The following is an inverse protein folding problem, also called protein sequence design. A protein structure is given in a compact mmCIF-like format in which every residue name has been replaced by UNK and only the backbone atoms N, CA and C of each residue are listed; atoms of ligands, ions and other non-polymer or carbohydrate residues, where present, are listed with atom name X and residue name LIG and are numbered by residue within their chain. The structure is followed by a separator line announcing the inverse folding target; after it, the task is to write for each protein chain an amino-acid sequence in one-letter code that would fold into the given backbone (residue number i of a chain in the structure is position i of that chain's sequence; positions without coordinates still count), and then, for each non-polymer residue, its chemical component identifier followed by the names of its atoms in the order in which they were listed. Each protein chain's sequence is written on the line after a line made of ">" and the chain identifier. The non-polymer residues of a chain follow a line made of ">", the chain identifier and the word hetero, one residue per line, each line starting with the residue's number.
data_IF_969980314889
#
_entry.id   IF_969980314889
#
_cell.length_a   1.000
_cell.length_b   1.000
_cell.length_c   1.000
_cell.angle_alpha   90.00
_cell.angle_beta   90.00
_cell.angle_gamma   90.00
#
_symmetry.space_group_name_H-M   'P 1'
#
loop_
_entity.id
_entity.type
_entity.pdbx_description
1 polymer ?
#
# COMPACT_ATOMS: atom_id res chain seq x y z
N UNK A 1 -30.21 40.48 -2.61
CA UNK A 1 -29.84 39.17 -3.45
C UNK A 1 -28.14 38.88 -3.76
N UNK A 2 -27.82 37.81 -2.99
CA UNK A 2 -26.22 37.23 -2.70
C UNK A 2 -25.86 37.18 -3.80
N UNK A 3 -24.66 37.59 -4.08
CA UNK A 3 -23.79 37.16 -6.05
C UNK A 3 -23.75 35.73 -5.65
N UNK A 4 -24.06 34.94 -6.00
CA UNK A 4 -23.87 33.41 -6.59
C UNK A 4 -22.31 33.83 -7.32
N UNK A 5 -21.43 33.21 -7.13
CA UNK A 5 -20.38 33.15 -8.09
C UNK A 5 -20.28 31.29 -8.32
N UNK A 6 -19.92 31.02 -9.54
CA UNK A 6 -19.50 29.77 -10.10
C UNK A 6 -18.11 29.82 -10.31
N UNK A 7 -17.69 28.66 -10.05
CA UNK A 7 -16.19 28.73 -10.74
C UNK A 7 -16.51 26.60 -11.07
N UNK A 8 -15.08 26.92 -11.70
CA UNK A 8 -14.87 25.66 -12.63
C UNK A 8 -13.86 24.47 -11.87
N UNK A 9 -14.25 23.29 -11.67
CA UNK A 9 -13.66 22.19 -11.04
C UNK A 9 -12.96 21.23 -11.39
N UNK A 10 -11.95 20.81 -11.48
CA UNK A 10 -11.49 19.56 -12.29
C UNK A 10 -11.48 18.36 -11.71
N UNK A 11 -12.19 17.51 -11.96
CA UNK A 11 -12.90 16.51 -11.47
C UNK A 11 -11.19 15.50 -10.82
N UNK A 12 -10.44 15.64 -11.88
CA UNK A 12 -9.39 14.91 -11.94
C UNK A 12 -8.64 15.36 -10.04
N UNK A 13 -8.18 16.84 -10.40
CA UNK A 13 -7.28 17.15 -9.79
C UNK A 13 -7.94 18.27 -8.86
N UNK A 14 -8.73 19.02 -8.94
CA UNK A 14 -9.18 19.75 -8.42
C UNK A 14 -9.12 21.13 -8.59
N UNK A 15 -8.67 21.39 -9.61
CA UNK A 15 -8.01 22.70 -9.89
C UNK A 15 -9.15 23.77 -10.18
N UNK A 16 -9.12 24.76 -9.63
CA UNK A 16 -10.14 25.80 -9.52
C UNK A 16 -10.11 26.82 -10.69
N UNK A 17 -10.75 27.21 -11.58
CA UNK A 17 -10.84 28.32 -12.72
C UNK A 17 -11.87 29.33 -12.70
N UNK A 18 -11.84 29.97 -13.27
CA UNK A 18 -12.68 31.31 -13.13
C UNK A 18 -13.97 30.67 -14.23
N UNK A 19 -13.21 29.80 -15.34
CA UNK A 19 -14.04 29.75 -16.92
C UNK A 19 -13.57 28.26 -16.83
N UNK A 20 -14.77 27.60 -17.78
CA UNK A 20 -14.34 26.09 -18.33
C UNK A 20 -13.29 26.14 -19.43
N UNK A 21 -12.20 24.99 -18.94
CA UNK A 21 -11.71 24.53 -19.82
C UNK A 21 -11.40 23.47 -20.17
N UNK A 22 -11.17 23.03 -21.12
CA UNK A 22 -11.10 21.99 -21.95
C UNK A 22 -9.85 20.93 -21.90
N UNK A 23 -8.77 21.57 -20.89
CA UNK A 23 -7.51 20.41 -20.73
C UNK A 23 -7.24 21.72 -19.30
N UNK A 24 -7.09 20.54 -18.39
CA UNK A 24 -6.46 21.12 -16.97
C UNK A 24 -5.39 21.34 -16.92
N UNK A 25 -4.55 22.89 -16.29
CA UNK A 25 -3.66 23.03 -16.42
C UNK A 25 -2.40 22.63 -15.57
N UNK A 26 -2.98 21.78 -14.46
CA UNK A 26 -2.53 20.86 -13.67
C UNK A 26 -2.23 19.37 -13.65
N UNK A 27 -3.34 18.46 -14.27
CA UNK A 27 -3.02 17.53 -14.19
C UNK A 27 -2.98 16.90 -16.18
N UNK A 28 -2.99 17.88 -16.67
CA UNK A 28 -3.01 17.80 -18.53
C UNK A 28 -4.06 16.90 -18.89
N UNK A 29 -5.67 16.43 -18.24
CA UNK A 29 -6.78 15.73 -18.57
C UNK A 29 -7.19 16.93 -18.98
N UNK A 30 -8.40 15.65 -20.34
CA UNK A 30 -9.19 16.77 -21.07
C UNK A 30 -10.75 16.43 -20.66
N UNK A 31 -11.06 17.18 -20.62
CA UNK A 31 -12.73 17.27 -20.47
C UNK A 31 -13.28 16.90 -19.08
N UNK A 32 -12.30 17.41 -18.35
CA UNK A 32 -12.53 17.10 -16.51
C UNK A 32 -13.28 18.40 -15.52
N UNK A 33 -13.30 19.62 -16.36
CA UNK A 33 -14.31 20.20 -15.48
C UNK A 33 -15.61 20.58 -15.13
N UNK A 34 -16.06 20.47 -13.94
CA UNK A 34 -17.50 20.80 -13.83
C UNK A 34 -17.75 22.22 -13.07
N UNK A 35 -18.88 22.80 -13.65
CA UNK A 35 -19.17 23.85 -12.96
C UNK A 35 -19.88 23.64 -11.50
N UNK A 36 -19.54 24.43 -10.52
CA UNK A 36 -19.98 24.48 -8.89
C UNK A 36 -20.21 25.55 -8.71
N UNK A 37 -21.61 25.80 -7.90
CA UNK A 37 -21.59 27.28 -7.74
C UNK A 37 -21.42 27.11 -6.18
N UNK A 38 -20.39 28.20 -5.73
CA UNK A 38 -19.51 29.00 -4.58
C UNK A 38 -20.86 29.77 -4.57
N UNK A 39 -21.13 29.33 -3.02
CA UNK A 39 -22.09 30.67 -2.37
C UNK A 39 -20.93 31.07 -0.99
N UNK A 40 -21.08 32.59 -1.11
CA UNK A 40 -20.08 32.70 0.26
C UNK A 40 -21.24 32.69 1.66
N UNK A 41 -20.86 31.55 1.88
CA UNK A 41 -21.27 31.41 3.57
C UNK A 41 -20.75 32.70 4.15
N UNK A 42 -22.11 33.37 4.31
CA UNK A 42 -22.28 34.44 5.46
C UNK A 42 -21.22 33.81 6.87
N UNK A 43 -20.17 34.16 7.38
CA UNK A 43 -19.28 33.88 8.38
C UNK A 43 -20.03 33.50 9.59
N UNK A 44 -20.41 32.06 9.74
CA UNK A 44 -20.40 31.38 10.87
C UNK A 44 -19.50 30.81 11.44
N UNK A 45 -19.00 30.72 12.17
CA UNK A 45 -17.27 30.13 12.92
C UNK A 45 -18.34 29.08 13.00
N UNK A 46 -17.21 27.41 12.38
CA UNK A 46 -17.40 26.19 12.44
C UNK A 46 -17.95 25.85 13.80
N UNK A 47 -19.13 25.13 13.64
CA UNK A 47 -19.71 25.21 15.65
C UNK A 47 -19.39 24.09 16.52
N UNK A 48 -18.05 23.90 16.32
CA UNK A 48 -16.95 23.31 17.28
C UNK A 48 -15.83 24.58 17.54
N UNK A 49 -15.83 25.63 17.62
CA UNK A 49 -15.30 26.77 18.15
C UNK A 49 -16.60 28.16 18.49
N UNK A 50 -17.80 27.51 18.97
CA UNK A 50 -18.55 28.78 19.32
C UNK A 50 -18.16 28.95 20.64
N UNK A 51 -17.62 28.33 21.68
CA UNK A 51 -17.03 28.94 22.53
C UNK A 51 -15.76 29.70 22.80
N UNK A 52 -15.79 31.38 22.90
CA UNK A 52 -14.39 31.74 23.21
C UNK A 52 -13.42 31.60 24.14
N UNK A 53 -12.42 30.68 23.84
CA UNK A 53 -12.09 30.56 24.71
C UNK A 53 -10.26 30.14 23.41
N UNK A 54 -9.58 31.29 23.55
CA UNK A 54 -8.02 31.23 23.15
C UNK A 54 -7.64 30.42 21.81
N UNK A 55 -7.81 31.50 21.09
CA UNK A 55 -6.95 31.34 19.72
C UNK A 55 -5.97 31.36 20.78
N UNK A 56 -4.71 30.00 20.59
CA UNK A 56 -3.51 29.91 20.97
C UNK A 56 -2.66 31.04 19.30
N UNK A 57 -2.46 31.74 19.42
CA UNK A 57 -1.48 32.98 18.40
C UNK A 57 0.04 31.78 19.10
N UNK A 58 0.12 31.00 17.58
CA UNK A 58 1.59 30.32 17.77
C UNK A 58 2.29 31.35 17.65
N UNK A 59 3.18 31.62 18.41
CA UNK A 59 4.20 32.53 18.82
C UNK A 59 5.52 31.82 17.70
N UNK A 60 6.58 32.31 16.95
CA UNK A 60 7.72 31.46 16.40
C UNK A 60 8.37 31.33 17.52
N UNK A 61 8.85 29.75 17.45
CA UNK A 61 9.81 29.11 18.53
C UNK A 61 11.27 28.96 17.77
N UNK A 62 12.09 29.28 18.66
CA UNK A 62 13.32 28.29 17.75
C UNK A 62 13.29 26.90 18.30
N UNK A 63 13.72 26.38 17.13
CA UNK A 63 14.02 24.82 16.91
C UNK A 63 14.34 24.65 18.57
N UNK A 64 15.93 25.00 19.07
CA UNK A 64 16.65 24.79 20.11
C UNK A 64 15.60 24.92 21.11
N UNK A 65 14.33 25.34 21.43
CA UNK A 65 13.64 25.57 22.61
C UNK A 65 12.14 24.49 22.65
N UNK A 66 12.25 23.62 21.55
CA UNK A 66 10.84 22.97 21.25
C UNK A 66 11.93 21.71 22.12
N UNK A 67 10.93 21.47 22.79
CA UNK A 67 11.53 19.96 23.39
C UNK A 67 10.78 18.99 22.60
N UNK A 68 11.49 17.99 22.08
CA UNK A 68 11.60 16.79 21.38
C UNK A 68 10.77 15.65 22.73
N UNK A 69 9.82 15.92 22.58
CA UNK A 69 8.26 15.10 23.11
C UNK A 69 8.98 13.70 21.99
N UNK A 70 9.07 12.84 22.85
CA UNK A 70 9.28 11.57 21.63
C UNK A 70 7.46 11.19 22.09
N UNK A 71 7.60 11.40 20.62
CA UNK A 71 5.92 10.96 20.11
C UNK A 71 5.22 9.84 20.62
N UNK A 72 4.44 9.76 22.05
CA UNK A 72 3.83 8.26 21.72
C UNK A 72 2.45 7.99 21.02
N UNK A 73 3.22 6.97 20.41
CA UNK A 73 2.18 6.14 19.38
C UNK A 73 1.45 5.14 20.40
N UNK A 74 0.32 5.41 19.74
CA UNK A 74 -1.14 4.82 20.34
C UNK A 74 -0.66 3.20 19.50
N UNK A 75 -0.73 2.21 19.92
CA UNK A 75 -0.62 0.56 19.38
C UNK A 75 -2.14 0.26 18.72
N UNK A 76 -2.32 0.34 17.34
CA UNK A 76 -3.37 -0.37 16.71
C UNK A 76 -3.84 -1.69 17.65
N UNK A 77 -2.71 -2.56 17.85
CA UNK A 77 -2.82 -4.13 18.54
C UNK A 77 -2.88 -4.65 16.89
N UNK A 78 -3.00 -4.24 16.10
CA UNK A 78 -2.94 -5.03 14.41
C UNK A 78 -0.98 -4.75 14.55
N UNK A 79 -0.27 -5.53 14.55
CA UNK A 79 1.09 -5.39 13.82
C UNK A 79 1.56 -4.72 12.36
N UNK A 80 0.55 -5.35 11.47
CA UNK A 80 0.62 -5.18 9.92
C UNK A 80 0.24 -3.83 9.66
N UNK A 81 -1.35 -3.23 10.36
CA UNK A 81 -1.15 -1.78 10.66
C UNK A 81 -0.20 -0.77 10.91
N UNK A 82 0.87 -1.25 12.68
CA UNK A 82 1.35 -0.66 12.99
C UNK A 82 2.33 -0.23 11.89
N UNK A 83 2.81 -1.27 11.55
CA UNK A 83 4.24 -1.64 10.57
C UNK A 83 4.08 -0.80 9.94
N UNK A 84 3.20 -0.16 8.49
CA UNK A 84 2.23 0.59 7.94
C UNK A 84 2.27 1.87 7.94
N UNK A 85 2.38 1.95 9.52
CA UNK A 85 1.86 3.27 10.19
C UNK A 85 3.65 4.01 10.41
N UNK A 86 4.28 3.09 10.20
CA UNK A 86 5.66 3.39 11.08
C UNK A 86 5.41 3.24 12.16
N UNK A 87 5.47 2.73 13.33
CA UNK A 87 5.14 2.09 14.42
C UNK A 87 3.82 2.50 15.68
N UNK A 88 2.67 2.96 14.89
CA UNK A 88 2.02 3.16 15.54
C UNK A 88 0.97 4.16 14.97
N UNK A 89 0.20 5.10 15.65
CA UNK A 89 -0.57 5.74 15.54
C UNK A 89 -0.17 7.28 15.93
N UNK A 90 -0.28 8.43 15.33
CA UNK A 90 0.29 9.64 15.89
C UNK A 90 -0.74 10.62 16.48
N UNK A 91 -0.76 10.84 17.54
CA UNK A 91 -1.82 12.26 17.72
C UNK A 91 -1.63 13.11 16.91
N UNK A 92 -3.19 13.64 16.66
CA UNK A 92 -3.31 14.42 15.76
C UNK A 92 -3.51 14.05 14.15
N UNK A 93 -2.64 12.98 13.58
CA UNK A 93 -2.90 12.37 12.31
C UNK A 93 -4.02 12.04 11.55
N UNK A 94 -3.75 12.73 10.69
CA UNK A 94 -4.70 11.68 9.45
C UNK A 94 -4.80 11.06 8.36
N UNK A 95 -4.96 9.98 8.71
CA UNK A 95 -4.85 8.90 7.94
C UNK A 95 -5.75 8.39 6.59
N UNK A 96 -5.77 8.71 4.98
CA UNK A 96 -6.33 8.43 4.26
C UNK A 96 -6.00 6.43 3.73
N UNK A 97 -7.11 6.16 3.91
CA UNK A 97 -7.19 4.40 3.68
C UNK A 97 -7.84 4.24 2.16
N UNK A 98 -7.20 4.67 1.09
CA UNK A 98 -7.48 3.99 -0.37
C UNK A 98 -7.38 2.22 -0.91
N UNK A 99 -8.62 2.14 -1.81
CA UNK A 99 -8.52 1.02 -2.25
C UNK A 99 -10.05 0.49 -3.03
N UNK A 100 -10.25 -0.41 -3.91
CA UNK A 100 -11.15 -0.85 -4.58
C UNK A 100 -12.26 -0.64 -3.59
N UNK A 101 -13.67 -0.86 -4.07
CA UNK A 101 -14.60 -1.28 -3.18
C UNK A 101 -15.22 -2.57 -3.09
N UNK A 102 -15.09 -3.50 -1.93
CA UNK A 102 -15.23 -4.73 -1.37
C UNK A 102 -13.71 -5.21 -1.23
N UNK A 103 -13.02 -4.90 -1.35
CA UNK A 103 -11.07 -4.81 -0.93
C UNK A 103 -11.28 -5.39 0.71
N UNK A 104 -11.94 -4.86 1.74
CA UNK A 104 -11.37 -4.82 2.98
C UNK A 104 -11.45 -3.67 4.06
N UNK A 105 -11.50 -2.36 3.40
CA UNK A 105 -11.26 -1.41 4.15
C UNK A 105 -11.68 -0.81 5.44
N UNK A 106 -13.44 -0.97 5.09
CA UNK A 106 -14.36 -0.98 6.38
C UNK A 106 -14.08 -2.20 7.30
N UNK A 107 -14.15 -3.31 6.92
CA UNK A 107 -13.73 -4.42 7.77
C UNK A 107 -12.52 -4.11 8.57
N UNK A 108 -11.36 -3.72 7.99
CA UNK A 108 -10.06 -3.74 8.82
C UNK A 108 -10.31 -2.35 9.81
N UNK A 109 -11.20 -1.48 9.19
CA UNK A 109 -11.61 -0.15 10.39
C UNK A 109 -12.30 -0.36 11.37
N UNK A 110 -13.38 -1.57 10.89
CA UNK A 110 -14.02 -1.90 12.32
C UNK A 110 -13.38 -3.05 12.93
N UNK A 111 -12.96 -3.60 12.57
CA UNK A 111 -11.97 -4.80 13.47
C UNK A 111 -10.92 -3.88 14.73
N UNK A 112 -9.92 -2.92 13.91
CA UNK A 112 -9.05 -2.32 14.60
C UNK A 112 -9.78 -1.19 15.99
N UNK A 113 -11.38 -0.61 15.37
CA UNK A 113 -12.62 0.05 16.39
C UNK A 113 -13.15 -0.91 17.37
N UNK A 114 -12.99 -2.14 17.29
CA UNK A 114 -13.59 -3.12 18.24
C UNK A 114 -12.45 -3.36 19.14
N UNK A 115 -11.35 -3.35 18.51
CA UNK A 115 -9.70 -4.04 19.04
C UNK A 115 -8.88 -3.39 20.08
N UNK A 116 -8.90 -1.62 19.66
CA UNK A 116 -8.12 -0.81 20.15
C UNK A 116 -8.31 -0.55 21.86
N UNK A 117 -7.59 -1.58 22.68
CA UNK A 117 -7.79 -1.60 24.38
C UNK A 117 -7.62 0.00 25.54
N UNK A 118 -8.66 -0.15 25.64
CA UNK A 118 -8.89 1.14 26.35
C UNK A 118 -8.79 2.84 26.02
N UNK A 119 -9.15 2.75 24.56
CA UNK A 119 -9.92 3.72 24.14
C UNK A 119 -11.11 3.89 23.41
N UNK A 120 -11.87 5.18 23.56
CA UNK A 120 -12.99 5.54 22.72
C UNK A 120 -12.93 5.39 21.37
N UNK A 121 -13.87 5.40 20.49
CA UNK A 121 -13.77 5.09 19.07
C UNK A 121 -15.07 5.83 19.04
N UNK A 122 -14.74 6.41 17.87
CA UNK A 122 -16.27 7.13 17.20
C UNK A 122 -16.04 6.98 15.59
N UNK A 123 -17.12 5.71 14.73
CA UNK A 123 -17.04 5.36 13.99
C UNK A 123 -18.03 5.78 13.15
N UNK A 124 -18.11 6.94 12.43
CA UNK A 124 -19.02 7.68 11.62
C UNK A 124 -19.04 6.64 10.21
N UNK A 125 -20.36 6.27 9.69
CA UNK A 125 -20.85 5.83 8.78
C UNK A 125 -21.64 6.80 7.96
N UNK A 126 -21.51 7.18 6.66
CA UNK A 126 -22.26 7.51 5.32
C UNK A 126 -22.94 6.83 4.58
N UNK A 127 -22.66 5.27 4.52
CA UNK A 127 -23.14 4.92 3.86
C UNK A 127 -24.19 3.29 4.48
N UNK A 128 -23.43 3.03 5.60
CA UNK A 128 -24.21 1.85 6.15
C UNK A 128 -25.26 2.41 7.01
N UNK A 129 -26.18 1.44 7.64
CA UNK A 129 -27.10 1.32 8.59
C UNK A 129 -26.49 1.03 10.26
N UNK A 130 -26.95 1.26 11.10
CA UNK A 130 -26.21 0.90 12.54
C UNK A 130 -26.28 -0.61 12.79
N UNK A 131 -27.75 -1.24 12.25
CA UNK A 131 -27.59 -2.69 12.49
C UNK A 131 -27.05 -3.66 11.00
N UNK A 132 -26.33 -3.09 9.83
CA UNK A 132 -25.45 -3.83 9.33
C UNK A 132 -24.39 -3.12 9.85
N UNK A 133 -23.67 -2.46 10.10
CA UNK A 133 -22.52 -2.53 11.07
C UNK A 133 -22.24 -3.70 12.36
N UNK A 134 -23.72 -3.33 12.95
CA UNK A 134 -23.61 -4.31 14.33
C UNK A 134 -23.59 -5.84 13.67
N UNK A 135 -24.18 -6.46 12.97
CA UNK A 135 -23.93 -7.60 12.39
C UNK A 135 -22.71 -7.48 11.55
N UNK A 136 -22.00 -7.03 11.25
CA UNK A 136 -20.37 -7.49 10.80
C UNK A 136 -19.80 -7.48 12.18
N UNK A 137 -19.96 -6.32 12.96
CA UNK A 137 -18.78 -6.29 14.27
C UNK A 137 -19.35 -7.89 14.76
N UNK A 138 -20.34 -8.57 14.94
CA UNK A 138 -20.74 -9.52 15.80
C UNK A 138 -19.54 -10.86 14.64
N UNK A 139 -19.75 -10.63 13.52
CA UNK A 139 -18.80 -11.55 12.65
C UNK A 139 -17.44 -11.47 13.05
N UNK A 140 -17.29 -10.09 13.51
CA UNK A 140 -15.55 -9.93 13.67
C UNK A 140 -15.21 -10.16 14.50
N UNK A 141 -15.73 -9.82 16.03
CA UNK A 141 -15.79 -10.69 17.38
C UNK A 141 -17.06 -10.66 18.35
N UNK A 142 -16.70 -11.39 19.37
CA UNK A 142 -17.99 -11.41 20.18
C UNK A 142 -17.55 -11.00 21.41
N UNK A 143 -16.35 -10.17 21.67
CA UNK A 143 -15.78 -9.41 22.68
C UNK A 143 -14.77 -7.93 22.42
N UNK A 144 -15.84 -7.48 22.19
CA UNK A 144 -14.81 -5.69 21.75
C UNK A 144 -13.92 -5.75 22.92
N UNK A 145 -13.01 -4.77 22.73
CA UNK A 145 -11.66 -4.12 24.04
C UNK A 145 -12.05 -3.00 23.94
N UNK A 146 -12.43 -2.40 22.73
CA UNK A 146 -12.82 -0.84 22.89
C UNK A 146 -13.92 -0.78 22.97
N UNK A 147 -14.56 0.85 23.80
CA UNK A 147 -15.54 1.67 23.66
C UNK A 147 -15.60 2.00 22.21
N UNK A 148 -16.20 1.04 21.12
CA UNK A 148 -16.85 1.68 20.06
C UNK A 148 -17.99 2.23 19.57
N UNK A 149 -18.30 3.34 19.81
CA UNK A 149 -19.50 4.11 19.36
C UNK A 149 -19.78 4.30 17.66
N UNK A 150 -20.60 4.13 16.88
CA UNK A 150 -21.38 4.04 15.91
C UNK A 150 -22.24 5.30 15.79
N UNK A 151 -21.77 6.05 14.83
CA UNK A 151 -22.79 7.25 14.00
C UNK A 151 -22.99 7.41 12.82
N UNK A 152 -24.30 7.01 12.45
CA UNK A 152 -25.19 7.15 10.99
C UNK A 152 -25.08 8.59 10.64
N UNK A 153 -24.20 9.28 10.33
CA UNK A 153 -24.50 10.90 9.93
C UNK A 153 -23.81 11.42 8.91
N UNK A 154 -23.83 12.02 8.09
CA UNK A 154 -23.12 12.56 6.72
C UNK A 154 -22.77 14.41 6.80
N UNK A 155 -23.65 14.92 7.82
CA UNK A 155 -23.22 16.28 8.44
C UNK A 155 -22.27 16.58 9.18
N UNK A 156 -21.25 17.27 8.44
CA UNK A 156 -20.09 17.42 9.12
C UNK A 156 -20.03 18.44 10.53
N UNK A 157 -21.48 19.17 10.58
CA UNK A 157 -21.46 20.24 11.74
C UNK A 157 -22.62 19.31 12.98
N UNK A 158 -22.77 17.91 12.75
CA UNK A 158 -23.61 17.33 13.15
C UNK A 158 -22.60 16.62 13.80
N UNK A 159 -21.83 15.93 12.85
CA UNK A 159 -20.75 14.96 13.38
C UNK A 159 -20.10 15.88 14.61
N UNK A 160 -19.48 17.28 14.48
CA UNK A 160 -18.83 17.86 15.17
C UNK A 160 -19.47 17.97 16.78
N UNK A 161 -20.91 18.26 16.47
CA UNK A 161 -21.63 18.37 17.91
C UNK A 161 -21.52 16.97 18.79
N UNK A 162 -21.77 15.81 18.28
CA UNK A 162 -21.46 14.43 18.88
C UNK A 162 -19.79 14.17 19.41
N UNK A 163 -19.23 14.67 18.49
CA UNK A 163 -17.82 14.60 19.09
C UNK A 163 -17.18 15.46 20.09
N UNK A 164 -17.81 16.57 20.40
CA UNK A 164 -17.49 17.47 21.55
C UNK A 164 -18.36 16.63 23.09
N UNK A 165 -19.44 15.73 22.48
CA UNK A 165 -20.46 15.34 23.82
C UNK A 165 -19.70 14.08 24.15
N UNK A 166 -18.98 13.46 23.26
CA UNK A 166 -18.14 12.16 23.34
C UNK A 166 -16.77 12.25 23.98
N UNK A 167 -15.79 13.13 23.24
CA UNK A 167 -14.96 13.16 23.62
C UNK A 167 -13.73 11.83 23.22
N UNK A 168 -13.96 11.60 21.87
CA UNK A 168 -13.47 10.52 21.36
C UNK A 168 -11.76 10.51 21.41
N UNK A 169 -11.35 9.14 21.41
CA UNK A 169 -9.51 9.09 20.92
C UNK A 169 -9.18 9.06 19.65
N UNK A 170 -10.18 8.49 19.44
CA UNK A 170 -10.08 8.16 17.49
C UNK A 170 -10.68 8.41 17.23
N UNK A 171 -11.14 8.60 15.42
CA UNK A 171 -12.09 8.96 14.89
C UNK A 171 -11.97 8.37 13.74
N UNK A 172 -13.06 7.40 13.53
CA UNK A 172 -12.97 6.65 11.74
C UNK A 172 -14.17 7.01 11.20
N UNK A 173 -14.14 7.51 9.88
CA UNK A 173 -15.06 8.13 8.65
C UNK A 173 -14.75 7.06 7.73
N UNK A 174 -16.28 6.60 7.41
CA UNK A 174 -16.80 5.36 6.03
C UNK A 174 -17.82 6.00 5.42
N UNK A 175 -17.77 6.72 4.47
CA UNK A 175 -16.15 7.00 3.55
C UNK A 175 -16.82 8.52 3.62
N UNK A 176 -15.56 9.52 3.28
CA UNK A 176 -14.41 11.08 3.31
C UNK A 176 -16.25 11.46 2.13
N UNK A 177 -16.55 10.43 1.40
CA UNK A 177 -16.97 10.71 -0.20
C UNK A 177 -18.54 11.20 0.30
N UNK A 178 -19.03 10.29 1.45
CA UNK A 178 -20.55 10.26 1.54
C UNK A 178 -20.85 11.57 2.55
N UNK A 179 -19.59 12.42 3.44
CA UNK A 179 -19.93 13.78 4.23
C UNK A 179 -20.34 14.65 2.85
N UNK A 180 -20.97 15.78 3.60
CA UNK A 180 -20.96 17.12 3.47
C UNK A 180 -20.66 18.14 4.83
N UNK A 181 -20.64 19.11 4.07
CA UNK A 181 -20.31 20.76 4.45
C UNK A 181 -20.87 21.48 4.39
N UNK A 182 -22.24 22.16 5.13
CA UNK A 182 -22.79 23.30 5.05
C UNK A 182 -22.47 24.46 4.88
N UNK A 183 -21.33 24.83 4.73
CA UNK A 183 -19.99 25.67 4.02
C UNK A 183 -20.27 26.01 2.82
N UNK A 184 -19.94 25.24 2.03
CA UNK A 184 -20.68 24.98 0.43
C UNK A 184 -21.47 24.51 0.05
N UNK A 185 -21.82 25.04 -0.81
CA UNK A 185 -23.14 24.70 -1.27
C UNK A 185 -22.81 23.89 -2.83
N UNK A 186 -22.04 22.62 -2.64
CA UNK A 186 -22.18 21.50 -4.08
C UNK A 186 -22.65 20.49 -3.22
N UNK A 187 -22.94 19.10 -4.57
CA UNK A 187 -23.55 18.11 -4.41
C UNK A 187 -22.35 16.93 -3.35
N UNK A 188 -22.57 16.18 -2.30
CA UNK A 188 -22.31 15.26 -1.44
C UNK A 188 -21.14 14.35 -2.38
N UNK A 189 -20.05 13.72 -2.46
CA UNK A 189 -19.39 13.43 -3.03
C UNK A 189 -18.74 14.53 -4.36
N UNK A 190 -19.08 15.53 -4.34
CA UNK A 190 -18.08 16.29 -5.46
C UNK A 190 -16.70 16.72 -4.54
N UNK A 191 -16.00 17.24 -5.44
CA UNK A 191 -14.18 17.39 -5.14
C UNK A 191 -14.02 18.48 -3.86
N UNK A 192 -14.91 19.82 -4.17
CA UNK A 192 -15.01 20.75 -3.33
C UNK A 192 -15.30 20.60 -1.75
N UNK A 193 -16.66 19.24 -1.94
CA UNK A 193 -17.37 18.95 -0.50
C UNK A 193 -15.83 18.17 -0.05
N UNK A 194 -15.52 17.18 -0.82
CA UNK A 194 -14.82 15.90 0.09
C UNK A 194 -13.13 17.00 0.48
N UNK A 195 -12.71 17.95 -0.27
CA UNK A 195 -11.75 18.57 0.12
C UNK A 195 -12.02 19.67 1.28
N UNK A 196 -13.22 20.00 1.35
CA UNK A 196 -14.11 20.97 2.77
C UNK A 196 -14.00 19.87 3.76
N UNK A 197 -14.95 19.04 3.66
CA UNK A 197 -14.78 17.97 4.56
C UNK A 197 -13.72 17.42 5.17
N UNK A 198 -12.40 17.49 4.45
CA UNK A 198 -11.00 17.06 4.94
C UNK A 198 -10.60 17.66 5.63
N UNK A 199 -10.61 18.92 5.22
CA UNK A 199 -10.02 20.79 5.60
C UNK A 199 -10.62 20.41 6.63
N UNK A 200 -11.77 20.57 7.20
CA UNK A 200 -12.57 20.41 8.89
C UNK A 200 -12.42 19.56 9.63
N UNK A 201 -12.14 18.00 9.14
CA UNK A 201 -11.72 17.03 9.84
C UNK A 201 -10.21 17.11 10.28
N UNK A 202 -8.96 17.61 9.35
CA UNK A 202 -7.96 17.77 9.56
C UNK A 202 -7.29 18.77 10.50
N UNK A 203 -8.36 20.11 10.57
CA UNK A 203 -8.15 20.99 11.81
C UNK A 203 -8.76 20.55 12.55
N UNK A 204 -9.88 20.08 13.00
CA UNK A 204 -10.30 18.84 14.24
C UNK A 204 -9.24 17.91 14.79
N UNK A 205 -8.34 17.19 14.06
CA UNK A 205 -7.19 16.87 14.51
C UNK A 205 -6.49 17.29 15.15
N UNK A 206 -5.98 18.45 14.33
CA UNK A 206 -4.83 18.72 14.41
C UNK A 206 -4.62 19.95 15.94
N UNK A 207 -5.61 20.47 16.23
CA UNK A 207 -6.61 21.18 17.46
C UNK A 207 -6.74 19.97 18.72
N UNK A 208 -6.70 19.06 18.62
CA UNK A 208 -7.05 18.54 19.42
C UNK A 208 -6.56 16.98 19.93
N UNK A 209 -5.57 16.91 18.94
CA UNK A 209 -4.34 15.79 18.74
C UNK A 209 -5.18 14.60 18.52
N UNK A 210 -6.23 14.64 18.35
CA UNK A 210 -6.82 12.78 18.19
C UNK A 210 -7.01 12.43 16.36
N UNK A 211 -6.34 11.31 16.46
CA UNK A 211 -6.05 10.90 15.18
C UNK A 211 -7.49 10.47 14.50
N UNK A 212 -7.69 10.48 13.27
CA UNK A 212 -8.16 10.83 12.14
C UNK A 212 -8.09 9.75 10.97
N UNK A 213 -8.88 8.76 10.99
CA UNK A 213 -8.93 7.78 9.76
C UNK A 213 -10.15 8.10 8.63
N UNK A 214 -9.79 8.30 7.54
CA UNK A 214 -11.10 8.84 6.32
C UNK A 214 -10.44 7.10 5.51
N UNK A 215 -11.60 6.75 5.75
CA UNK A 215 -12.42 5.98 4.29
C UNK A 215 -12.41 6.56 2.97
N UNK A 216 -11.62 6.51 1.77
CA UNK A 216 -12.09 6.31 0.29
C UNK A 216 -12.06 5.59 -0.64
N UNK A 217 -12.47 5.45 -1.80
CA UNK A 217 -12.56 4.87 -2.82
C UNK A 217 -11.35 5.11 -3.45
N UNK A 218 -11.54 3.97 -4.47
CA UNK A 218 -10.47 4.56 -6.22
C UNK A 218 -10.85 4.05 -7.02
N UNK A 219 -10.67 5.03 -7.80
CA UNK A 219 -11.30 5.05 -9.47
C UNK A 219 -11.21 3.97 -10.45
N UNK A 220 -11.39 3.37 -11.35
CA UNK A 220 -10.95 2.13 -12.12
C UNK A 220 -10.06 2.42 -12.37
N UNK A 221 -9.49 3.61 -12.77
CA UNK A 221 -7.67 4.05 -13.03
C UNK A 221 -6.65 4.20 -12.18
N UNK A 222 -7.18 3.25 -10.78
CA UNK A 222 -6.25 3.25 -9.88
C UNK A 222 -5.62 4.09 -8.72
N UNK A 223 -6.49 5.33 -9.35
CA UNK A 223 -6.47 6.51 -8.47
C UNK A 223 -7.25 6.70 -7.48
N UNK A 224 -7.01 7.60 -6.15
CA UNK A 224 -8.29 7.33 -4.75
C UNK A 224 -9.31 8.27 -5.64
N UNK A 225 -10.62 7.90 -5.60
CA UNK A 225 -11.73 8.38 -6.05
C UNK A 225 -12.20 9.20 -5.00
N UNK A 226 -11.69 10.37 -5.63
CA UNK A 226 -11.62 11.89 -4.46
C UNK A 226 -9.70 12.32 -5.38
N UNK A 227 -9.90 13.55 -5.49
CA UNK A 227 -8.74 14.33 -6.18
C UNK A 227 -7.60 13.90 -5.40
N UNK A 228 -6.32 13.76 -6.11
CA UNK A 228 -5.17 13.52 -5.75
C UNK A 228 -4.68 14.75 -4.44
N UNK A 229 -5.70 15.64 -4.64
CA UNK A 229 -5.21 16.71 -3.84
C UNK A 229 -5.68 16.11 -2.28
N UNK A 230 -6.31 14.76 -1.64
CA UNK A 230 -6.70 14.57 -0.62
C UNK A 230 -5.08 13.53 0.24
N UNK A 231 -4.16 13.01 -1.09
CA UNK A 231 -3.12 12.72 -1.04
C UNK A 231 -2.30 13.63 -0.49
N UNK A 232 -2.10 14.92 -0.65
CA UNK A 232 -1.68 16.06 -0.46
C UNK A 232 -1.70 16.48 1.11
N UNK A 233 -3.66 16.73 1.22
CA UNK A 233 -3.92 17.47 2.58
C UNK A 233 -3.55 16.05 3.52
N UNK A 234 -3.59 14.82 3.88
CA UNK A 234 -3.61 13.82 4.97
C UNK A 234 -1.81 13.79 5.19
N UNK A 235 -1.76 12.99 6.39
CA UNK A 235 -0.07 12.73 6.72
C UNK A 235 0.54 11.73 6.12
N UNK A 236 -0.82 10.76 6.14
CA UNK A 236 -0.52 9.30 5.72
C UNK A 236 -1.79 9.17 5.07
N UNK A 237 -1.24 8.22 3.76
CA UNK A 237 -1.74 7.26 2.61
C UNK A 237 -1.72 6.09 2.98
N UNK A 238 -2.65 5.08 2.95
CA UNK A 238 -2.44 3.58 2.79
C UNK A 238 -3.06 3.41 2.16
N UNK A 239 -2.68 2.17 0.87
CA UNK A 239 -3.79 1.61 -0.34
C UNK A 239 -4.00 0.40 0.13
N UNK A 240 -5.17 -0.18 -0.31
CA UNK A 240 -5.18 -1.57 -0.12
C UNK A 240 -5.16 -2.17 -1.79
N UNK A 241 -4.27 -3.19 -2.05
CA UNK A 241 -4.40 -3.95 -3.28
C UNK A 241 -4.57 -5.27 -2.83
N UNK A 242 -4.88 -6.00 -4.17
CA UNK A 242 -5.62 -7.28 -4.24
C UNK A 242 -6.28 -7.67 -5.10
N UNK A 243 -6.40 -8.95 -5.78
CA UNK A 243 -7.62 -9.28 -6.88
C UNK A 243 -8.26 -9.91 -5.79
N UNK A 244 -9.61 -9.94 -6.05
CA UNK A 244 -11.27 -10.39 -5.61
C UNK A 244 -10.41 -12.16 -5.31
N UNK A 245 -10.18 -12.37 -6.47
CA UNK A 245 -9.65 -14.07 -6.53
C UNK A 245 -9.42 -14.38 -5.49
N UNK A 246 -8.10 -13.62 -5.35
CA UNK A 246 -6.75 -13.97 -4.10
C UNK A 246 -7.59 -14.04 -2.93
N UNK A 247 -6.81 -14.47 -1.89
CA UNK A 247 -6.90 -14.82 -0.09
C UNK A 247 -6.62 -13.80 0.52
N UNK A 248 -5.26 -13.16 0.02
CA UNK A 248 -4.61 -12.17 0.68
C UNK A 248 -4.72 -10.49 0.07
N UNK A 249 -4.63 -9.83 0.84
CA UNK A 249 -5.12 -8.46 0.63
C UNK A 249 -3.68 -7.38 1.31
N UNK A 250 -2.75 -7.09 0.80
CA UNK A 250 -2.01 -6.43 0.59
C UNK A 250 -2.48 -4.46 1.21
N UNK A 251 -1.89 -4.47 2.32
CA UNK A 251 -2.08 -2.67 2.92
C UNK A 251 -0.56 -2.14 2.37
N UNK A 252 -0.71 -0.91 1.53
CA UNK A 252 0.75 -0.66 1.21
C UNK A 252 0.40 1.25 1.66
N UNK A 253 2.10 1.35 2.11
CA UNK A 253 1.82 2.91 2.57
C UNK A 253 2.45 3.20 1.62
N UNK A 254 1.53 4.46 0.54
CA UNK A 254 1.67 5.33 -0.33
C UNK A 254 2.58 6.65 0.05
N UNK A 255 2.19 7.24 1.27
CA UNK A 255 2.86 8.33 1.68
C UNK A 255 2.72 8.16 3.54
N UNK A 256 4.18 8.41 4.04
CA UNK A 256 4.06 8.53 5.88
C UNK A 256 4.72 9.63 5.97
N UNK A 257 4.34 10.80 6.78
CA UNK A 257 5.20 11.54 7.64
C UNK A 257 5.98 11.30 8.41
N UNK A 258 5.68 10.29 9.02
CA UNK A 258 5.71 9.51 10.29
C UNK A 258 6.43 8.85 10.61
N UNK A 259 7.13 7.72 9.63
CA UNK A 259 7.48 6.71 8.87
C UNK A 259 8.37 6.66 7.54
N UNK A 260 8.79 5.17 7.60
CA UNK A 260 9.13 4.84 6.06
C UNK A 260 7.88 4.68 5.01
N UNK A 261 8.06 5.57 4.00
CA UNK A 261 6.87 5.18 2.87
C UNK A 261 7.40 3.87 1.90
N UNK A 262 6.64 3.09 1.77
CA UNK A 262 6.59 1.88 0.76
C UNK A 262 6.66 0.66 1.60
N UNK A 263 6.47 0.76 2.82
CA UNK A 263 6.29 -0.46 3.75
C UNK A 263 5.08 -0.71 3.45
N UNK A 264 4.83 -2.75 3.80
CA UNK A 264 3.30 -3.62 3.42
C UNK A 264 3.02 -4.04 4.88
N UNK A 265 1.90 -3.83 5.04
CA UNK A 265 1.26 -4.81 5.31
C UNK A 265 0.02 -6.08 5.04
N UNK A 266 0.14 -7.32 5.89
CA UNK A 266 -0.52 -7.99 4.25
C UNK A 266 -1.33 -8.82 5.36
N UNK A 267 -2.81 -9.59 4.67
CA UNK A 267 -3.54 -10.01 5.47
C UNK A 267 -4.04 -10.87 4.18
N UNK A 268 -4.91 -11.66 5.21
CA UNK A 268 -5.92 -12.88 5.13
C UNK A 268 -7.19 -12.59 4.92
N UNK A 269 -8.27 -12.80 4.24
CA UNK A 269 -9.41 -12.54 4.00
C UNK A 269 -9.71 -13.77 4.12
N UNK A 270 -10.78 -13.89 5.53
CA UNK A 270 -11.72 -15.02 6.15
C UNK A 270 -12.86 -14.33 6.55
N UNK A 271 -14.06 -15.42 6.99
CA UNK A 271 -15.47 -14.90 6.89
C UNK A 271 -15.90 -14.29 8.09
N UNK A 272 -14.53 -14.14 9.09
CA UNK A 272 -15.05 -13.38 10.53
C UNK A 272 -14.17 -12.29 9.79
N UNK A 273 -13.63 -11.46 8.96
CA UNK A 273 -12.61 -10.79 8.60
C UNK A 273 -11.11 -10.75 8.36
N UNK A 274 -10.46 -9.75 9.06
CA UNK A 274 -9.03 -9.71 8.07
C UNK A 274 -8.57 -9.98 8.86
N UNK A 275 -7.30 -11.14 8.86
CA UNK A 275 -6.14 -11.50 9.90
C UNK A 275 -4.80 -11.35 9.34
N UNK A 276 -4.00 -11.29 10.47
CA UNK A 276 -2.76 -10.53 9.79
C UNK A 276 -1.96 -11.82 9.91
N UNK A 277 -1.03 -10.99 8.53
CA UNK A 277 -0.11 -12.54 7.88
C UNK A 277 1.11 -12.02 8.20
N UNK A 278 1.62 -12.82 9.67
CA UNK A 278 3.31 -12.59 10.04
C UNK A 278 4.28 -13.34 9.49
N UNK A 279 3.92 -14.15 8.57
CA UNK A 279 5.04 -14.78 7.62
C UNK A 279 4.83 -15.26 6.56
N UNK A 280 4.85 -13.39 5.46
CA UNK A 280 4.09 -13.31 3.90
C UNK A 280 4.97 -14.82 3.32
N UNK A 281 6.35 -14.90 3.57
CA UNK A 281 6.94 -16.03 2.41
C UNK A 281 6.69 -16.80 2.63
N UNK A 282 5.78 -18.36 3.87
CA UNK A 282 5.25 -19.00 3.81
C UNK A 282 3.94 -19.57 3.05
N UNK A 283 3.33 -18.41 2.38
CA UNK A 283 2.38 -18.08 1.81
C UNK A 283 2.65 -17.97 0.33
N UNK A 284 3.60 -17.43 0.13
CA UNK A 284 4.59 -16.97 -1.36
C UNK A 284 5.19 -18.13 -1.78
N UNK A 285 5.50 -19.10 -0.86
CA UNK A 285 6.18 -20.47 -1.36
C UNK A 285 5.44 -21.53 -1.15
N UNK A 286 5.49 -22.18 -2.29
CA UNK A 286 4.62 -23.64 -2.51
C UNK A 286 5.28 -24.51 -1.17
N UNK A 287 4.02 -25.18 -0.86
CA UNK A 287 4.19 -26.26 0.17
C UNK A 287 4.60 -27.68 -0.87
N UNK A 288 5.75 -27.75 -1.59
CA UNK A 288 5.16 -28.83 -2.45
C UNK A 288 6.83 -30.49 -1.81
N UNK A 289 6.40 -31.35 -2.30
CA UNK A 289 6.93 -32.77 -2.21
C UNK A 289 8.30 -33.14 -3.54
N UNK A 290 7.82 -32.20 -4.31
CA UNK A 290 8.32 -32.72 -5.86
C UNK A 290 8.66 -31.47 -5.80
N UNK A 291 10.40 -31.79 -6.39
CA UNK A 291 11.11 -30.52 -7.21
C UNK A 291 10.59 -30.54 -8.61
N UNK A 292 10.39 -29.25 -8.90
CA UNK A 292 9.50 -29.18 -10.86
C UNK A 292 10.44 -28.20 -11.27
N UNK A 293 10.38 -28.61 -12.47
CA UNK A 293 11.17 -27.28 -13.12
C UNK A 293 10.24 -26.34 -13.57
N UNK A 294 11.26 -24.94 -13.63
CA UNK A 294 10.77 -23.58 -14.00
C UNK A 294 10.23 -22.85 -12.95
N UNK A 295 11.15 -23.17 -11.90
CA UNK A 295 10.57 -22.55 -10.10
C UNK A 295 12.11 -22.22 -9.96
N UNK A 296 11.93 -21.03 -9.51
CA UNK A 296 13.41 -20.51 -8.93
C UNK A 296 12.24 -19.19 -7.83
N UNK A 297 13.45 -19.62 -6.05
CA UNK A 297 13.07 -18.70 -5.28
C UNK A 297 13.51 -17.65 -5.06
N UNK A 298 12.80 -15.71 -5.02
CA UNK A 298 13.84 -14.74 -4.90
C UNK A 298 13.96 -14.39 -3.54
N UNK A 299 14.81 -13.22 -3.15
CA UNK A 299 14.64 -13.11 -1.76
C UNK A 299 14.28 -11.67 -1.97
N UNK A 300 13.53 -10.89 -2.10
CA UNK A 300 13.24 -9.82 -2.58
C UNK A 300 13.26 -8.71 -1.07
N UNK A 301 13.07 -6.99 -1.49
CA UNK A 301 12.29 -6.09 -0.46
C UNK A 301 11.66 -5.52 -1.10
N UNK A 302 10.71 -5.87 -0.23
CA UNK A 302 9.14 -4.89 -0.13
C UNK A 302 9.15 -3.52 0.66
N UNK A 303 9.39 -2.34 0.14
CA UNK A 303 9.78 -1.59 1.36
C UNK A 303 11.06 -1.94 2.21
N UNK A 304 11.00 -1.91 3.55
CA UNK A 304 12.21 -2.54 4.18
C UNK A 304 12.19 -4.25 4.71
N UNK A 305 10.82 -4.85 3.92
CA UNK A 305 10.24 -6.24 4.72
C UNK A 305 11.02 -7.33 3.53
N UNK A 306 12.02 -8.12 3.86
CA UNK A 306 12.41 -8.77 3.13
C UNK A 306 11.48 -10.15 3.23
N UNK A 307 11.71 -10.53 2.01
CA UNK A 307 9.99 -11.76 1.63
C UNK A 307 10.77 -12.59 0.97
N UNK A 308 10.33 -13.69 1.00
CA UNK A 308 10.69 -14.97 -0.09
C UNK A 308 9.61 -15.15 -1.42
N UNK A 309 10.00 -15.20 -2.45
CA UNK A 309 9.10 -15.45 -3.13
C UNK A 309 9.16 -16.21 -4.27
N UNK A 310 8.43 -17.06 -4.67
CA UNK A 310 8.84 -17.74 -6.23
C UNK A 310 8.35 -17.10 -7.37
N UNK A 311 9.39 -17.64 -8.12
CA UNK A 311 9.08 -16.81 -9.32
C UNK A 311 8.85 -18.63 -10.12
N UNK A 312 7.88 -18.27 -11.03
CA UNK A 312 7.35 -19.96 -12.18
C UNK A 312 7.19 -19.18 -13.27
N UNK A 313 8.09 -20.06 -14.28
CA UNK A 313 8.45 -19.96 -15.69
C UNK A 313 7.96 -21.25 -16.42
N UNK A 314 7.20 -20.85 -17.89
CA UNK A 314 7.08 -22.08 -18.44
C UNK A 314 7.50 -21.20 -19.87
N UNK A 315 8.04 -22.31 -20.16
CA UNK A 315 8.78 -22.30 -21.84
C UNK A 315 8.33 -23.15 -22.51
N UNK A 316 7.58 -22.95 -23.62
CA UNK A 316 7.22 -24.23 -24.56
C UNK A 316 7.33 -23.12 -26.14
N UNK A 317 7.38 -24.15 -26.76
CA UNK A 317 7.58 -23.89 -28.39
C UNK A 317 6.33 -23.33 -28.73
N UNK A 318 6.67 -21.81 -29.63
CA UNK A 318 5.49 -20.83 -30.19
C UNK A 318 4.64 -21.98 -31.18
N UNK A 319 3.11 -21.70 -30.65
CA UNK A 319 1.95 -22.56 -31.56
C UNK A 319 1.97 -21.79 -32.85
N UNK A 320 1.71 -20.63 -32.57
CA UNK A 320 1.59 -19.80 -33.31
C UNK A 320 2.45 -18.81 -34.74
N UNK A 321 3.66 -19.23 -34.26
CA UNK A 321 4.20 -18.62 -35.30
C UNK A 321 4.93 -17.60 -34.74
N UNK A 322 4.05 -16.83 -34.23
CA UNK A 322 4.85 -15.32 -33.17
C UNK A 322 4.94 -15.75 -31.69
N UNK A 323 6.17 -15.76 -31.51
CA UNK A 323 6.29 -16.19 -29.87
C UNK A 323 5.55 -15.13 -28.80
N UNK A 324 4.65 -15.30 -28.18
CA UNK A 324 3.82 -15.06 -26.58
C UNK A 324 4.95 -14.70 -25.37
N UNK A 325 4.94 -13.54 -25.24
CA UNK A 325 5.52 -13.11 -23.93
C UNK A 325 4.42 -12.61 -23.16
N UNK A 326 4.49 -13.03 -21.77
CA UNK A 326 3.60 -12.81 -20.76
C UNK A 326 3.99 -12.67 -19.86
N UNK A 327 4.03 -11.83 -18.61
CA UNK A 327 4.06 -12.04 -17.12
C UNK A 327 3.06 -11.45 -16.29
N UNK A 328 2.92 -12.07 -15.47
CA UNK A 328 1.93 -11.79 -14.21
C UNK A 328 3.04 -11.58 -13.16
N UNK A 329 2.70 -9.86 -12.20
CA UNK A 329 3.55 -9.73 -11.24
C UNK A 329 4.98 -9.14 -11.00
N UNK A 330 5.58 -9.16 -12.80
CA UNK A 330 6.98 -8.41 -12.86
C UNK A 330 6.53 -7.73 -14.95
N UNK A 331 7.26 -6.64 -14.61
CA UNK A 331 7.20 -5.61 -15.51
C UNK A 331 7.25 -6.66 -17.10
N UNK A 332 7.05 -6.70 -17.99
CA UNK A 332 7.29 -7.84 -19.62
C UNK A 332 7.97 -7.13 -20.07
N UNK A 333 8.31 -5.59 -20.15
CA UNK A 333 9.23 -4.79 -21.05
C UNK A 333 10.83 -5.69 -20.09
N UNK A 334 11.13 -5.36 -18.46
CA UNK A 334 11.91 -6.13 -18.80
C UNK A 334 12.05 -7.71 -18.12
N UNK A 335 11.45 -8.36 -18.48
CA UNK A 335 11.22 -9.65 -19.07
C UNK A 335 11.91 -9.74 -20.39
N UNK A 336 11.35 -8.82 -20.93
CA UNK A 336 12.11 -8.70 -22.76
C UNK A 336 13.46 -9.08 -22.72
N UNK A 337 14.17 -7.92 -21.61
CA UNK A 337 15.65 -7.40 -21.86
C UNK A 337 16.39 -8.16 -20.90
N UNK A 338 15.29 -9.24 -20.00
CA UNK A 338 16.51 -10.18 -19.64
C UNK A 338 16.75 -11.32 -20.46
N UNK A 339 15.26 -11.64 -21.27
CA UNK A 339 15.40 -13.17 -22.38
C UNK A 339 16.29 -12.40 -23.13
N UNK A 340 16.46 -10.94 -23.59
CA UNK A 340 17.89 -10.83 -24.20
C UNK A 340 18.91 -11.00 -23.73
N UNK A 341 19.11 -10.70 -23.13
CA UNK A 341 20.48 -11.34 -21.75
C UNK A 341 20.78 -12.91 -21.91
N UNK A 342 19.88 -13.93 -21.93
CA UNK A 342 20.17 -15.11 -21.94
C UNK A 342 20.25 -15.76 -23.54
N UNK A 343 19.72 -14.60 -24.51
CA UNK A 343 20.04 -15.50 -26.06
C UNK A 343 21.56 -14.59 -26.26
N UNK A 344 21.80 -13.13 -26.42
CA UNK A 344 22.93 -13.14 -26.38
C UNK A 344 23.92 -13.61 -25.98
N UNK A 345 24.06 -13.75 -24.46
CA UNK A 345 25.17 -13.99 -23.14
C UNK A 345 25.34 -15.50 -23.14
N UNK A 346 24.09 -16.08 -22.87
CA UNK A 346 24.26 -17.40 -22.85
C UNK A 346 23.83 -18.36 -23.63
N UNK A 347 23.98 -18.04 -25.02
CA UNK A 347 23.36 -18.33 -26.42
C UNK A 347 22.27 -19.63 -26.51
N UNK A 348 21.41 -19.57 -25.22
CA UNK A 348 20.04 -19.81 -25.57
C UNK A 348 18.88 -19.51 -26.75
N UNK A 349 18.13 -20.30 -27.40
CA UNK A 349 17.36 -20.16 -28.42
C UNK A 349 16.06 -19.41 -28.12
N UNK A 350 15.95 -18.98 -27.17
CA UNK A 350 14.32 -18.24 -26.71
C UNK A 350 13.07 -17.63 -27.85
N UNK A 351 13.55 -16.97 -28.89
CA UNK A 351 13.31 -16.11 -30.16
C UNK A 351 12.39 -16.92 -30.76
N UNK A 352 11.98 -18.23 -30.46
CA UNK A 352 10.98 -18.87 -31.27
C UNK A 352 10.21 -19.70 -30.25
N UNK A 353 10.54 -19.21 -28.69
CA UNK A 353 9.83 -19.94 -27.42
C UNK A 353 8.67 -19.28 -27.01
N UNK A 354 7.53 -19.86 -26.97
CA UNK A 354 6.68 -18.87 -25.73
C UNK A 354 7.13 -18.49 -24.27
N UNK A 355 7.28 -17.67 -23.68
CA UNK A 355 7.32 -18.06 -22.25
C UNK A 355 6.55 -16.79 -20.97
N UNK A 356 6.10 -17.75 -20.51
CA UNK A 356 5.24 -17.34 -19.32
C UNK A 356 5.72 -17.19 -18.27
N UNK A 357 5.23 -15.86 -17.56
CA UNK A 357 6.22 -15.45 -16.05
C UNK A 357 4.77 -15.84 -15.22
N UNK A 358 5.05 -15.97 -14.19
CA UNK A 358 3.81 -15.76 -12.96
C UNK A 358 4.79 -15.90 -11.52
N UNK A 359 4.55 -14.71 -10.69
CA UNK A 359 5.32 -14.42 -9.59
C UNK A 359 3.67 -15.11 -8.36
N UNK A 360 4.29 -15.76 -7.91
CA UNK A 360 3.43 -16.36 -6.79
C UNK A 360 2.68 -15.17 -5.83
N UNK A 361 1.32 -16.02 -5.19
CA UNK A 361 0.55 -14.50 -4.65
C UNK A 361 -0.44 -13.92 -5.27
N UNK A 362 0.30 -13.31 -6.52
CA UNK A 362 0.04 -11.92 -7.44
C UNK A 362 0.48 -10.72 -7.08
N UNK A 363 1.44 -10.98 -6.43
CA UNK A 363 1.90 -9.53 -6.12
C UNK A 363 2.83 -8.88 -6.98
N UNK A 364 2.92 -7.60 -6.94
CA UNK A 364 3.46 -7.08 -7.87
C UNK A 364 4.74 -6.62 -7.70
N UNK A 365 6.42 -7.52 -7.97
CA UNK A 365 7.30 -7.12 -7.36
C UNK A 365 8.23 -6.18 -8.73
N UNK A 366 8.75 -4.88 -8.29
CA UNK A 366 9.29 -3.96 -8.76
C UNK A 366 10.78 -3.78 -7.98
N UNK A 367 11.47 -4.74 -7.29
CA UNK A 367 12.56 -4.87 -6.74
C UNK A 367 13.69 -5.68 -7.87
N UNK A 368 14.89 -4.60 -8.15
CA UNK A 368 15.68 -5.67 -8.78
C UNK A 368 16.31 -6.97 -9.16
N UNK A 369 16.06 -7.51 -7.31
CA UNK A 369 16.51 -8.52 -6.98
C UNK A 369 16.07 -9.56 -7.76
N UNK A 370 14.91 -9.90 -8.26
CA UNK A 370 14.34 -11.04 -8.42
C UNK A 370 14.87 -11.18 -9.69
N UNK A 371 15.52 -10.55 -10.56
CA UNK A 371 16.18 -10.83 -12.08
C UNK A 371 16.87 -12.35 -12.33
N UNK A 372 17.57 -12.54 -11.33
CA UNK A 372 18.68 -13.70 -11.32
C UNK A 372 17.89 -14.89 -10.78
N UNK A 373 16.81 -14.99 -9.89
CA UNK A 373 15.59 -15.86 -10.14
C UNK A 373 15.03 -16.37 -11.35
N UNK A 374 14.09 -15.07 -12.02
CA UNK A 374 13.44 -15.34 -12.93
C UNK A 374 14.18 -15.98 -14.30
N UNK A 375 15.09 -15.40 -14.33
CA UNK A 375 16.66 -16.34 -15.42
C UNK A 375 16.84 -17.68 -15.26
N UNK A 376 16.58 -17.78 -13.85
CA UNK A 376 16.97 -19.31 -13.37
C UNK A 376 15.96 -20.28 -13.69
N UNK A 377 14.38 -19.56 -13.25
CA UNK A 377 13.15 -20.39 -13.35
C UNK A 377 13.18 -20.53 -14.98
N UNK A 378 13.24 -19.68 -16.11
CA UNK A 378 13.30 -19.61 -17.53
C UNK A 378 13.97 -20.56 -17.86
N UNK A 379 15.14 -21.08 -17.55
CA UNK A 379 16.23 -21.97 -17.85
C UNK A 379 15.59 -23.06 -17.50
N UNK A 380 15.64 -23.03 -16.01
CA UNK A 380 14.55 -24.45 -15.61
C UNK A 380 13.58 -24.84 -16.37
N UNK A 381 13.18 -24.38 -16.73
CA UNK A 381 11.79 -24.72 -17.79
C UNK A 381 12.34 -24.78 -18.77
N UNK A 382 13.51 -24.36 -19.58
CA UNK A 382 13.80 -24.49 -21.05
C UNK A 382 14.01 -25.74 -21.02
N UNK A 383 14.84 -26.17 -20.06
CA UNK A 383 16.15 -27.24 -20.37
C UNK A 383 15.64 -28.39 -19.52
N UNK A 384 14.29 -28.12 -19.02
CA UNK A 384 13.44 -29.15 -17.67
C UNK A 384 14.08 -29.46 -16.73
N UNK A 385 15.12 -28.96 -15.95
CA UNK A 385 15.49 -29.35 -14.80
C UNK A 385 15.38 -28.58 -14.04
N UNK A 386 14.85 -29.16 -12.89
CA UNK A 386 14.52 -28.46 -11.60
C UNK A 386 15.08 -27.92 -10.61
N UNK A 387 15.50 -27.33 -10.53
CA UNK A 387 15.98 -26.21 -9.14
C UNK A 387 15.70 -26.71 -7.54
N UNK A 388 16.80 -27.10 -6.68
CA UNK A 388 16.07 -27.75 -5.40
C UNK A 388 15.47 -26.44 -4.73
N UNK A 389 14.66 -26.96 -4.17
CA UNK A 389 13.39 -25.93 -3.37
C UNK A 389 14.52 -25.33 -2.31
N UNK A 390 15.45 -25.47 -1.77
CA UNK A 390 16.60 -25.39 -0.45
C UNK A 390 17.29 -24.07 -1.44
N UNK A 391 17.43 -23.24 -2.59
CA UNK A 391 18.45 -22.65 -3.03
C UNK A 391 17.51 -21.35 -3.29
N UNK A 392 17.68 -20.08 -2.89
CA UNK A 392 17.00 -19.38 -3.35
C UNK A 392 17.95 -18.15 -3.54
N UNK A 393 17.68 -16.72 -4.32
CA UNK A 393 18.49 -15.97 -5.28
C UNK A 393 18.05 -14.36 -4.76
N UNK A 394 19.50 -13.68 -4.83
CA UNK A 394 19.15 -12.24 -4.17
C UNK A 394 20.06 -11.08 -5.22
N UNK A 395 19.92 -11.20 -6.75
CA UNK A 395 20.97 -10.32 -7.51
C UNK A 395 19.85 -9.43 -8.59
N UNK A 396 20.39 -8.43 -9.22
CA UNK A 396 19.84 -8.05 -10.25
C UNK A 396 21.00 -8.14 -11.40
N UNK A 397 20.58 -8.30 -12.52
CA UNK A 397 21.32 -8.84 -13.76
C UNK A 397 21.27 -7.67 -14.73
N UNK A 398 22.42 -7.13 -15.09
CA UNK A 398 22.49 -6.18 -15.80
C UNK A 398 22.94 -6.72 -17.29
N UNK A 399 22.72 -5.78 -18.54
CA UNK A 399 22.79 -6.03 -20.00
C UNK A 399 23.61 -7.06 -20.29
N UNK A 400 24.69 -6.27 -19.83
CA UNK A 400 26.18 -7.93 -20.00
C UNK A 400 26.47 -9.50 -19.81
N UNK A 401 25.25 -9.21 -19.03
CA UNK A 401 24.93 -10.36 -18.38
C UNK A 401 25.82 -10.74 -17.05
N UNK A 402 26.48 -9.43 -16.72
CA UNK A 402 27.11 -8.81 -15.28
C UNK A 402 26.00 -9.02 -13.49
N UNK A 403 26.27 -9.72 -12.71
CA UNK A 403 25.24 -9.86 -11.42
C UNK A 403 25.78 -8.58 -10.68
N UNK A 404 24.90 -7.77 -10.30
CA UNK A 404 24.82 -6.70 -10.08
C UNK A 404 24.40 -6.60 -8.30
N UNK A 405 25.37 -5.48 -7.56
CA UNK A 405 24.99 -5.71 -6.02
C UNK A 405 23.21 -5.34 -5.97
N UNK A 406 22.86 -5.98 -4.98
CA UNK A 406 21.23 -5.32 -4.25
C UNK A 406 21.42 -4.64 -2.92
N UNK A 407 20.57 -3.69 -3.02
CA UNK A 407 20.92 -3.03 -1.32
C UNK A 407 20.05 -3.94 0.09
N UNK A 408 20.58 -3.98 0.88
CA UNK A 408 20.20 -4.52 2.57
C UNK A 408 20.58 -5.99 2.27
N UNK A 409 21.46 -6.58 1.44
CA UNK A 409 21.54 -8.01 1.20
C UNK A 409 21.53 -8.94 2.21
N UNK A 410 21.86 -8.34 3.87
CA UNK A 410 22.17 -8.76 5.33
C UNK A 410 20.55 -9.39 5.21
N UNK A 411 19.88 -8.36 5.36
CA UNK A 411 18.01 -8.77 5.55
C UNK A 411 17.68 -9.74 4.61
N UNK A 412 18.24 -9.94 3.25
CA UNK A 412 17.88 -10.95 2.61
C UNK A 412 17.95 -12.20 2.83
N UNK A 413 19.78 -12.42 3.44
CA UNK A 413 19.89 -13.60 3.73
C UNK A 413 19.68 -14.14 4.77
N UNK A 414 19.46 -12.98 5.84
CA UNK A 414 18.68 -13.49 7.53
C UNK A 414 17.53 -14.33 7.35
N UNK A 415 16.46 -13.27 6.19
CA UNK A 415 15.17 -13.61 6.31
C UNK A 415 14.75 -15.27 5.02
N UNK A 416 16.07 -15.95 4.37
CA UNK A 416 16.36 -16.61 3.99
C UNK A 416 17.16 -17.62 4.45
N UNK A 417 17.82 -17.47 5.35
CA UNK A 417 18.35 -18.68 6.74
C UNK A 417 16.97 -19.02 7.59
N UNK A 418 16.61 -17.95 8.19
CA UNK A 418 15.04 -18.01 8.65
C UNK A 418 14.06 -19.22 8.43
N UNK A 419 13.94 -18.89 7.22
CA UNK A 419 12.83 -20.04 6.35
C UNK A 419 14.13 -21.13 6.20
N UNK A 420 14.74 -21.53 6.37
CA UNK A 420 15.59 -22.86 6.64
C UNK A 420 16.08 -23.31 5.09
N UNK A 421 16.29 -22.14 4.01
CA UNK A 421 17.20 -22.17 2.89
C UNK A 421 18.68 -22.54 3.11
N UNK A 422 19.22 -23.46 2.44
CA UNK A 422 20.84 -23.98 2.33
C UNK A 422 21.39 -23.41 1.74
N UNK A 423 20.94 -22.51 0.54
CA UNK A 423 22.00 -21.37 -0.04
C UNK A 423 21.35 -20.36 -0.39
N UNK A 424 22.24 -19.64 -0.86
CA UNK A 424 21.82 -17.77 -1.86
C UNK A 424 22.65 -17.73 -2.52
N UNK A 425 22.63 -17.40 -3.82
CA UNK A 425 23.07 -17.27 -4.87
C UNK A 425 23.19 -15.34 -4.58
N UNK A 426 24.30 -14.78 -5.13
CA UNK A 426 24.62 -13.04 -4.28
C UNK A 426 25.37 -12.72 -5.19
N UNK A 427 25.41 -11.19 -5.34
CA UNK A 427 26.18 -10.57 -6.53
C UNK A 427 27.81 -11.08 -5.46
N UNK A 428 28.76 -10.99 -6.38
CA UNK A 428 30.38 -10.89 -5.67
C UNK A 428 30.72 -9.62 -5.06
N UNK A 429 29.93 -8.38 -5.70
CA UNK A 429 30.15 -7.27 -5.14
C UNK A 429 29.48 -7.17 -3.93
N UNK A 430 28.48 -7.73 -3.19
CA UNK A 430 28.01 -7.85 -2.26
C UNK A 430 28.41 -8.37 -1.23
N UNK A 431 29.59 -9.22 -1.36
CA UNK A 431 30.56 -9.81 -0.18
C UNK A 431 31.26 -8.71 0.13
N UNK A 432 31.61 -7.88 -0.50
CA UNK A 432 32.76 -6.18 0.18
C UNK A 432 31.86 -5.67 1.29
N UNK A 433 32.76 -6.18 2.54
CA UNK A 433 31.76 -5.27 3.73
C UNK A 433 30.95 -6.40 4.59
N UNK A 434 30.91 -7.62 4.18
CA UNK A 434 29.71 -8.61 4.87
C UNK A 434 30.36 -9.68 5.41
N UNK A 435 29.60 -10.00 6.73
CA UNK A 435 30.22 -10.54 7.95
C UNK A 435 29.86 -12.07 7.78
N UNK A 436 30.74 -12.86 6.91
CA UNK A 436 30.34 -14.18 6.11
C UNK A 436 29.79 -15.43 7.43
N UNK A 437 30.85 -15.25 8.26
CA UNK A 437 30.53 -16.19 9.96
C UNK A 437 29.22 -16.27 10.50
N UNK A 438 28.93 -14.65 10.14
CA UNK A 438 27.50 -14.69 11.27
C UNK A 438 26.58 -15.60 10.69
N UNK A 439 26.12 -16.04 9.22
CA UNK A 439 25.52 -16.85 8.83
C UNK A 439 25.68 -18.33 8.75
N UNK A 440 24.69 -19.06 8.81
CA UNK A 440 24.64 -20.59 8.34
C UNK A 440 24.23 -21.15 7.11
N UNK A 441 23.56 -19.93 6.63
CA UNK A 441 23.17 -20.31 5.20
C UNK A 441 24.92 -20.21 4.15
N UNK A 442 24.55 -21.27 2.67
CA UNK A 442 25.95 -21.07 1.98
C UNK A 442 25.47 -19.68 1.49
N UNK A 443 26.86 -19.15 1.04
CA UNK A 443 26.54 -17.53 0.54
C UNK A 443 27.10 -18.24 -0.62
N UNK A 444 26.55 -18.50 -1.81
CA UNK A 444 27.58 -18.49 -3.46
C UNK A 444 27.54 -16.98 -3.81
N UNK A 445 28.71 -16.58 -4.44
CA UNK A 445 28.94 -15.04 -4.80
C UNK A 445 29.43 -15.65 -6.30
N UNK A 446 29.01 -14.76 -6.92
CA UNK A 446 28.76 -14.63 -8.56
C UNK A 446 29.14 -13.41 -9.28
N UNK A 447 29.66 -13.52 -10.29
CA UNK A 447 30.32 -12.36 -10.92
C UNK A 447 29.69 -12.48 -12.31
N UNK A 448 29.12 -13.04 -12.74
CA UNK A 448 27.98 -13.79 -13.92
C UNK A 448 27.24 -14.85 -14.50
N UNK A 449 26.09 -14.24 -15.41
CA UNK A 449 24.79 -15.10 -15.29
C UNK A 449 25.50 -16.97 -15.46
N UNK A 450 26.27 -16.88 -16.45
CA UNK A 450 27.54 -18.01 -16.85
C UNK A 450 27.58 -18.73 -15.96
N UNK A 451 28.58 -18.11 -15.12
CA UNK A 451 29.06 -18.83 -13.42
C UNK A 451 27.60 -19.48 -12.77
N UNK A 452 26.33 -18.73 -12.81
CA UNK A 452 25.35 -19.26 -11.88
C UNK A 452 24.69 -20.67 -12.27
N UNK A 453 24.47 -20.56 -14.39
CA UNK A 453 24.06 -21.92 -14.87
C UNK A 453 25.11 -23.28 -14.68
N UNK A 454 26.55 -22.54 -14.71
CA UNK A 454 27.49 -23.80 -14.92
C UNK A 454 27.56 -24.51 -13.36
N UNK A 455 26.77 -24.03 -12.07
CA UNK A 455 27.07 -24.55 -11.11
C UNK A 455 25.67 -25.32 -10.76
N UNK A 456 24.12 -24.80 -11.33
CA UNK A 456 22.96 -25.28 -11.39
C UNK A 456 22.98 -26.50 -12.38
N UNK A 457 23.53 -26.82 -13.20
CA UNK A 457 22.74 -27.30 -14.86
C UNK A 457 24.09 -27.68 -15.23
N UNK A 458 25.02 -27.03 -14.94
CA UNK A 458 26.53 -27.88 -15.60
C UNK A 458 27.26 -28.91 -14.64
#
# INVERSE_FOLDING_TARGET
>A
MAKTKSAYFCQSCGYESAKWLGKCPSCNEWNTFVEEIIEKATTKVPSWKTTAGSQRMSKPAKVEEILSITEERILTGDQELDRVLGGGLVAGSVILIGGEPGIGKSTLMLQLALNISGKKILYISGEESEQQIKMRAERITSSPKADCYILTETSTQNIFKQIELLEPDILVVDSIQTLHSAHIDSTPGSVSQVRECTSELLRFAKETDTPVFLIGHITKDGTIAGPKILEHMVDTVLQFEGDRHHVYRILRSIKNRFGAAAELGIYAMHGNGLRQVSNPSEILLSQRNEELSGIAISATLEGARPMLIETQALVSTAAYGTPQRSANGFDTKRMNMLLAVLEKRCGFRLSTRDVFLNIAGGIKVEDPAIDLAILVAIISSHEDIAISSKICFAAEVGLSGEIRAVNRIEQRITEAEKLGFDRIFISNYNMKGLITDKYKIELTAVSKIEDVFSILFG
#
